data_IF_294816426914
#
_entry.id   IF_294816426914
#
_cell.length_a   1.000
_cell.length_b   1.000
_cell.length_c   1.000
_cell.angle_alpha   90.00
_cell.angle_beta   90.00
_cell.angle_gamma   90.00
#
_symmetry.space_group_name_H-M   'P 1'
#
loop_
_entity.id
_entity.type
_entity.pdbx_description
1 polymer ?
#
# COMPACT_ATOMS: atom_id res chain seq x y z
N UNK A 1 6.42 25.50 40.79
CA UNK A 1 5.73 24.26 40.77
C UNK A 1 4.43 24.72 39.67
N UNK A 2 4.67 24.23 38.67
CA UNK A 2 5.67 24.27 37.88
C UNK A 2 5.46 24.07 36.31
N UNK A 3 6.22 24.94 35.36
CA UNK A 3 5.65 25.04 33.86
C UNK A 3 6.18 23.56 33.21
N UNK A 4 6.34 22.41 33.57
CA UNK A 4 6.57 21.69 33.42
C UNK A 4 5.08 20.78 33.23
N UNK A 5 4.15 20.77 34.08
CA UNK A 5 2.71 20.34 33.74
C UNK A 5 2.07 20.57 32.83
N UNK A 6 2.12 22.04 31.72
CA UNK A 6 1.44 22.42 30.45
C UNK A 6 2.07 21.81 29.55
N UNK A 7 3.50 21.08 29.49
CA UNK A 7 3.97 20.29 28.06
C UNK A 7 3.47 18.58 28.82
N UNK A 8 2.81 18.13 29.51
CA UNK A 8 2.94 16.95 29.78
C UNK A 8 0.98 16.43 29.45
N UNK A 9 0.17 17.65 29.30
CA UNK A 9 -1.25 17.79 28.94
C UNK A 9 -1.35 18.07 27.21
N UNK A 10 0.08 18.33 26.35
CA UNK A 10 0.14 18.10 24.78
C UNK A 10 -0.20 16.79 24.44
N UNK A 11 1.18 16.03 25.08
CA UNK A 11 1.67 14.92 24.71
C UNK A 11 0.60 13.37 24.37
N UNK A 12 -0.50 13.71 25.28
CA UNK A 12 -1.62 12.66 25.03
C UNK A 12 -2.96 13.19 24.40
N UNK A 13 -2.86 14.07 23.65
CA UNK A 13 -3.64 14.76 22.51
C UNK A 13 -3.20 14.16 21.51
N UNK A 14 -2.19 13.26 20.99
CA UNK A 14 -2.28 12.65 19.85
C UNK A 14 -2.51 11.41 19.82
N UNK A 15 -2.75 10.51 20.68
CA UNK A 15 -3.32 9.75 21.06
C UNK A 15 -5.07 9.31 20.25
N UNK A 16 -5.34 10.21 20.59
CA UNK A 16 -6.89 10.17 20.32
C UNK A 16 -7.57 10.88 18.57
N UNK A 17 -6.39 10.63 17.84
CA UNK A 17 -6.41 10.42 16.34
C UNK A 17 -7.21 8.53 16.36
N UNK A 18 -8.59 8.36 15.93
CA UNK A 18 -8.77 7.54 15.53
C UNK A 18 -7.63 6.64 14.69
N UNK A 19 -7.31 5.53 14.90
CA UNK A 19 -6.15 5.04 13.80
C UNK A 19 -6.79 5.47 12.69
N UNK A 20 -6.03 6.28 11.67
CA UNK A 20 -6.67 6.88 10.19
C UNK A 20 -6.82 5.27 9.45
N UNK A 21 -8.48 5.61 9.37
CA UNK A 21 -8.83 3.85 9.06
C UNK A 21 -7.79 3.42 7.78
N UNK A 22 -6.99 2.77 9.10
CA UNK A 22 -5.86 1.65 8.78
C UNK A 22 -5.90 1.45 7.07
N UNK A 23 -5.88 2.38 6.05
CA UNK A 23 -6.48 1.44 4.83
C UNK A 23 -5.51 0.32 4.45
N UNK A 24 -6.96 -0.62 5.13
CA UNK A 24 -6.22 -2.25 4.36
C UNK A 24 -6.12 -2.31 3.42
N UNK A 25 -5.82 -1.53 2.27
CA UNK A 25 -5.61 -1.72 1.14
C UNK A 25 -4.20 -2.04 0.91
N UNK A 26 -3.74 -3.42 1.73
CA UNK A 26 -2.92 -3.67 1.34
C UNK A 26 -2.49 -4.64 -0.05
N UNK A 27 -1.75 -4.06 -1.11
CA UNK A 27 -1.73 -4.14 -2.17
C UNK A 27 -0.05 -5.63 -2.20
N UNK A 28 -0.37 -6.47 -3.41
CA UNK A 28 -0.01 -7.29 -3.50
C UNK A 28 0.87 -7.09 -4.69
N UNK A 29 2.37 -7.33 -4.54
CA UNK A 29 3.23 -6.91 -6.13
C UNK A 29 3.59 -8.77 -6.95
N UNK A 30 3.17 -9.30 -7.45
CA UNK A 30 3.07 -10.41 -8.35
C UNK A 30 4.24 -10.01 -9.38
N UNK A 31 5.66 -10.79 -8.96
CA UNK A 31 6.28 -11.07 -10.47
C UNK A 31 6.35 -12.07 -11.17
N UNK A 32 6.10 -11.71 -12.01
CA UNK A 32 6.04 -13.13 -13.64
C UNK A 32 7.36 -12.95 -14.54
N UNK A 33 7.92 -13.60 -14.09
CA UNK A 33 9.17 -13.90 -14.82
C UNK A 33 8.84 -14.44 -16.56
N UNK A 34 9.82 -13.23 -17.43
CA UNK A 34 8.99 -14.13 -18.71
C UNK A 34 10.18 -15.03 -19.13
N UNK A 35 9.72 -15.85 -19.71
CA UNK A 35 10.31 -17.65 -20.42
C UNK A 35 11.16 -17.37 -21.14
N UNK A 36 11.00 -16.05 -22.18
CA UNK A 36 12.27 -15.62 -22.94
C UNK A 36 13.82 -15.15 -22.77
N UNK A 37 13.67 -14.88 -21.06
CA UNK A 37 14.84 -14.50 -21.06
C UNK A 37 14.66 -12.52 -20.33
N UNK A 38 13.97 -11.82 -21.16
CA UNK A 38 13.52 -10.68 -21.08
C UNK A 38 13.39 -9.97 -19.40
N UNK A 39 13.12 -8.59 -19.60
CA UNK A 39 12.69 -8.73 -17.61
C UNK A 39 11.14 -8.66 -17.81
N UNK A 40 11.48 -9.59 -16.20
CA UNK A 40 9.42 -10.32 -15.92
C UNK A 40 8.54 -8.62 -15.50
N UNK A 41 7.63 -8.81 -16.37
CA UNK A 41 6.66 -8.02 -15.36
C UNK A 41 6.22 -8.47 -14.06
N UNK A 42 5.66 -6.88 -13.69
CA UNK A 42 5.20 -6.86 -12.46
C UNK A 42 3.57 -7.20 -12.39
N UNK A 43 2.64 -7.59 -11.81
CA UNK A 43 1.04 -7.63 -11.78
C UNK A 43 0.85 -7.06 -10.51
N UNK A 44 -0.32 -6.28 -9.95
CA UNK A 44 -0.24 -5.30 -8.97
C UNK A 44 -1.44 -6.41 -8.61
N UNK A 45 -1.73 -7.04 -7.46
CA UNK A 45 -2.93 -7.46 -6.76
C UNK A 45 -3.81 -6.46 -5.92
N UNK A 46 -4.93 -6.20 -5.54
CA UNK A 46 -5.17 -6.05 -3.81
C UNK A 46 -4.94 -6.87 -3.07
N UNK A 47 -5.00 -7.29 -1.74
CA UNK A 47 -4.81 -7.68 -0.69
C UNK A 47 -5.96 -9.00 -0.66
N UNK A 48 -7.41 -8.47 -0.90
CA UNK A 48 -7.92 -9.27 -1.10
C UNK A 48 -8.47 -9.87 -2.49
N UNK A 49 -7.53 -10.16 -2.90
CA UNK A 49 -7.56 -10.91 -4.92
C UNK A 49 -7.21 -12.49 -4.50
N UNK A 50 -8.20 -13.42 -4.93
CA UNK A 50 -7.71 -14.59 -5.25
C UNK A 50 -6.42 -15.23 -5.46
N UNK A 51 -5.85 -14.44 -6.07
CA UNK A 51 -4.18 -14.61 -6.77
C UNK A 51 -3.16 -14.82 -5.42
N UNK A 52 -2.78 -16.12 -4.73
CA UNK A 52 -1.67 -15.85 -3.69
C UNK A 52 -0.38 -15.78 -4.52
N UNK A 53 0.03 -14.87 -3.88
CA UNK A 53 1.55 -14.60 -4.46
C UNK A 53 1.81 -13.41 -4.63
N UNK A 54 3.50 -12.86 -4.52
CA UNK A 54 3.79 -11.70 -4.30
C UNK A 54 4.48 -11.09 -2.91
N UNK A 55 5.06 -9.91 -3.25
CA UNK A 55 5.28 -9.20 -2.21
C UNK A 55 4.51 -7.94 -2.07
N UNK A 56 4.26 -8.03 -0.20
CA UNK A 56 3.00 -6.97 -0.22
C UNK A 56 3.54 -5.28 -0.41
N UNK A 57 2.47 -4.78 -0.55
CA UNK A 57 3.02 -2.76 -1.41
C UNK A 57 2.20 -2.04 -0.50
N UNK A 58 2.94 -1.38 0.10
CA UNK A 58 2.30 -0.15 0.88
C UNK A 58 1.72 0.89 -0.17
N UNK A 59 0.83 1.78 0.21
CA UNK A 59 0.19 2.93 -0.98
C UNK A 59 1.10 3.71 -1.88
N UNK A 60 2.21 4.04 -0.95
CA UNK A 60 3.44 4.56 -2.10
C UNK A 60 4.15 3.37 -3.21
N UNK A 61 4.63 2.48 -2.60
CA UNK A 61 4.86 1.28 -3.25
C UNK A 61 3.65 1.15 -4.54
N UNK A 62 2.97 1.12 -4.57
CA UNK A 62 1.70 1.15 -5.62
C UNK A 62 2.14 1.80 -6.64
N UNK A 63 1.59 3.33 -5.60
CA UNK A 63 2.00 4.18 -6.86
C UNK A 63 3.02 4.50 -7.75
N UNK A 64 4.35 4.55 -7.04
CA UNK A 64 5.74 3.98 -7.80
C UNK A 64 5.61 2.88 -9.04
N UNK A 65 4.99 1.89 -8.49
CA UNK A 65 4.50 0.57 -9.74
C UNK A 65 3.45 1.18 -10.37
N UNK A 66 2.64 2.08 -10.37
CA UNK A 66 2.14 2.35 -11.03
C UNK A 66 2.46 2.81 -12.24
N UNK A 67 3.42 3.67 -11.80
CA UNK A 67 4.17 4.53 -13.02
C UNK A 67 5.50 3.66 -13.40
N UNK A 68 5.50 2.76 -13.59
CA UNK A 68 6.44 1.44 -14.32
C UNK A 68 5.57 1.22 -15.25
N UNK A 69 6.13 1.12 -16.46
CA UNK A 69 5.45 0.66 -17.45
C UNK A 69 5.34 -0.78 -17.80
N UNK A 70 6.35 -1.66 -16.88
CA UNK A 70 6.44 -3.10 -16.90
C UNK A 70 5.95 -3.75 -15.47
N UNK A 71 4.86 -2.33 -15.63
CA UNK A 71 4.25 -3.20 -14.19
C UNK A 71 2.62 -3.01 -14.24
N UNK A 72 1.71 -3.89 -14.45
CA UNK A 72 0.97 -3.78 -15.03
C UNK A 72 -0.26 -4.53 -13.70
N UNK A 73 -1.63 -3.99 -13.55
CA UNK A 73 -2.93 -4.27 -12.46
C UNK A 73 -3.57 -5.29 -13.07
N UNK A 74 -4.28 -6.33 -12.07
CA UNK A 74 -4.64 -7.15 -11.99
C UNK A 74 -6.04 -6.78 -12.59
N UNK A 75 -6.61 -6.79 -13.61
CA UNK A 75 -7.72 -6.82 -14.13
C UNK A 75 -9.00 -7.86 -13.20
N UNK A 76 -8.82 -8.75 -12.66
CA UNK A 76 -9.92 -9.09 -11.99
C UNK A 76 -10.22 -8.94 -10.91
N UNK A 77 -9.10 -8.22 -10.07
CA UNK A 77 -9.45 -7.24 -8.62
C UNK A 77 -9.03 -5.67 -8.95
N UNK A 78 -8.75 -5.33 -10.11
CA UNK A 78 -8.42 -3.79 -10.07
C UNK A 78 -8.02 -3.25 -9.05
N UNK A 79 -6.55 -3.76 -8.51
CA UNK A 79 -6.26 -2.66 -7.58
C UNK A 79 -6.39 -1.13 -7.50
N UNK A 80 -6.13 -0.43 -8.76
CA UNK A 80 -6.31 0.44 -8.57
C UNK A 80 -8.32 1.24 -8.32
N UNK A 81 -8.97 0.57 -8.70
CA UNK A 81 -10.12 1.07 -8.08
C UNK A 81 -10.59 1.11 -6.84
N UNK A 82 -10.67 2.21 -6.34
CA UNK A 82 -10.55 3.13 -5.11
C UNK A 82 -9.49 3.89 -4.70
N UNK A 83 -8.66 3.74 -5.52
CA UNK A 83 -7.88 5.25 -5.15
C UNK A 83 -7.73 6.91 -5.71
N UNK A 84 -9.20 6.47 -5.34
CA UNK A 84 -10.00 7.88 -6.11
C UNK A 84 -9.46 8.77 -4.51
N UNK A 85 -9.14 10.18 -4.94
CA UNK A 85 -8.83 10.64 -3.59
C UNK A 85 -10.03 11.11 -2.52
#
# INVERSE_FOLDING_TARGET
MTRIDAKIQQAEKVAAQPPEPRTELAWRLQHVPNPDGDTGHGVVHRDSCRVKGGGQLDRKALDLALTMPDVTTCSICQPERGLDP
#
